data_IF_306042233088
#
_entry.id   IF_306042233088
#
_cell.length_a   1.000
_cell.length_b   1.000
_cell.length_c   1.000
_cell.angle_alpha   90.00
_cell.angle_beta   90.00
_cell.angle_gamma   90.00
#
_symmetry.space_group_name_H-M   'P 1'
#
loop_
_entity.id
_entity.type
_entity.pdbx_description
1 polymer ?
#
# COMPACT_ATOMS: atom_id res chain seq x y z
N UNK A 1 -22.96 17.29 11.91
CA UNK A 1 -22.65 16.12 13.09
C UNK A 1 -21.51 15.60 13.24
N UNK A 2 -20.70 16.28 13.94
CA UNK A 2 -19.03 16.50 14.25
C UNK A 2 -18.14 15.00 14.33
N UNK A 3 -18.42 14.33 13.74
CA UNK A 3 -17.91 12.85 13.47
C UNK A 3 -16.63 13.02 13.51
N UNK A 4 -15.60 13.35 14.13
CA UNK A 4 -13.78 12.48 14.12
C UNK A 4 -13.15 11.20 14.26
N UNK A 5 -12.87 10.52 13.60
CA UNK A 5 -12.67 9.44 13.23
C UNK A 5 -10.99 9.38 12.97
N UNK A 6 -9.96 8.79 13.63
CA UNK A 6 -8.77 8.23 13.34
C UNK A 6 -8.64 6.86 13.49
N UNK A 7 -7.53 6.68 12.68
CA UNK A 7 -6.79 5.25 12.26
C UNK A 7 -5.40 5.30 12.35
N UNK A 8 -5.38 4.32 13.44
CA UNK A 8 -3.73 4.69 13.42
C UNK A 8 -2.87 3.24 13.48
N UNK A 9 -1.58 2.75 12.73
CA UNK A 9 -0.94 1.56 12.41
C UNK A 9 -0.27 1.49 13.89
N UNK A 10 -0.13 0.26 14.34
CA UNK A 10 0.99 -0.44 15.37
C UNK A 10 2.59 -0.50 15.00
N UNK A 11 3.23 -0.39 15.69
CA UNK A 11 4.21 -0.10 15.46
C UNK A 11 4.65 -1.26 16.67
N UNK A 12 5.13 -2.79 16.66
CA UNK A 12 5.41 -3.19 17.59
C UNK A 12 6.50 -2.80 18.48
N UNK A 13 7.61 -2.66 17.71
CA UNK A 13 9.39 -2.89 17.79
C UNK A 13 9.40 -1.36 18.44
N UNK A 14 8.83 -0.60 18.10
CA UNK A 14 8.81 1.31 18.09
C UNK A 14 7.99 1.05 19.43
N UNK A 15 7.05 0.60 19.88
CA UNK A 15 5.83 0.83 20.86
C UNK A 15 5.04 1.89 20.87
N UNK A 16 4.70 1.81 19.62
CA UNK A 16 3.85 3.23 19.14
C UNK A 16 3.23 3.08 18.08
N UNK A 17 2.26 3.72 17.95
CA UNK A 17 0.79 4.08 17.15
C UNK A 17 0.82 5.04 16.47
N UNK A 18 1.17 5.22 14.95
CA UNK A 18 1.31 6.33 14.06
C UNK A 18 -0.12 6.46 13.47
N UNK A 19 -0.70 7.43 13.60
CA UNK A 19 -2.06 8.14 12.62
C UNK A 19 -1.85 8.28 11.28
N UNK A 20 -2.45 7.61 10.46
CA UNK A 20 -2.44 7.48 9.26
C UNK A 20 -3.71 7.65 8.45
N UNK A 21 -4.74 7.86 9.31
CA UNK A 21 -6.10 8.47 8.69
C UNK A 21 -6.92 9.54 9.92
N UNK A 22 -7.62 10.15 8.73
CA UNK A 22 -8.39 11.07 9.63
C UNK A 22 -9.76 11.71 8.78
N UNK A 23 -10.56 11.55 9.42
CA UNK A 23 -11.92 11.94 8.93
C UNK A 23 -11.80 13.48 8.88
N UNK A 24 -11.11 14.34 9.09
CA UNK A 24 -10.66 15.90 9.63
C UNK A 24 -10.25 16.55 7.92
N UNK A 25 -11.51 17.09 7.46
CA UNK A 25 -11.14 18.23 6.78
C UNK A 25 -9.43 18.58 6.13
N UNK A 26 -8.88 18.70 4.96
CA UNK A 26 -7.58 18.85 4.90
C UNK A 26 -6.84 20.53 5.37
N UNK A 27 -8.45 21.20 5.31
CA UNK A 27 -8.03 22.74 5.69
C UNK A 27 -7.98 22.61 6.82
N UNK A 28 -8.90 22.16 8.15
CA UNK A 28 -8.16 22.18 9.62
C UNK A 28 -6.93 21.36 9.69
N UNK A 29 -6.68 20.47 8.92
CA UNK A 29 -5.41 19.69 9.34
C UNK A 29 -4.30 20.84 9.38
N UNK A 30 -4.26 21.35 7.97
CA UNK A 30 -3.62 22.73 7.68
C UNK A 30 -3.02 23.65 8.90
N UNK A 31 -4.59 23.97 9.07
CA UNK A 31 -4.36 24.95 9.94
C UNK A 31 -3.97 24.51 11.61
N UNK A 32 -4.08 23.34 12.03
CA UNK A 32 -3.85 22.57 13.37
C UNK A 32 -2.18 22.59 13.26
N UNK A 33 -1.85 21.83 12.07
CA UNK A 33 -0.15 22.04 11.51
C UNK A 33 0.47 23.60 12.15
N UNK A 34 -0.07 24.74 11.45
CA UNK A 34 0.07 26.41 11.48
C UNK A 34 0.30 26.38 12.56
N UNK A 35 -1.10 26.37 14.02
CA UNK A 35 -1.22 26.49 15.11
C UNK A 35 -0.21 25.69 16.00
N UNK A 36 -0.40 24.49 15.75
CA UNK A 36 0.82 23.75 16.98
C UNK A 36 2.12 23.42 16.36
N UNK A 37 2.19 23.40 15.10
CA UNK A 37 3.60 22.62 14.63
C UNK A 37 3.23 21.67 14.46
N UNK A 38 2.46 20.78 14.75
CA UNK A 38 2.24 19.10 15.12
C UNK A 38 1.07 18.98 13.82
N UNK A 39 1.82 17.65 12.87
CA UNK A 39 0.85 17.30 11.85
C UNK A 39 -0.08 16.04 12.21
N UNK A 40 -1.32 15.76 12.18
CA UNK A 40 -2.24 15.10 12.67
C UNK A 40 -1.96 13.61 11.98
N UNK A 41 -1.73 13.51 10.42
CA UNK A 41 -1.05 12.02 9.93
C UNK A 41 0.50 12.30 10.25
N UNK A 42 0.81 11.02 10.60
CA UNK A 42 2.07 10.52 11.16
C UNK A 42 2.18 11.21 12.48
N UNK A 43 1.37 11.85 13.28
CA UNK A 43 1.98 12.08 14.54
C UNK A 43 1.71 10.35 15.32
N UNK A 44 2.38 10.45 16.18
CA UNK A 44 2.74 9.20 17.13
C UNK A 44 2.42 9.00 18.58
N UNK A 45 1.72 8.12 18.82
CA UNK A 45 0.81 7.94 20.18
C UNK A 45 1.61 7.02 20.55
N UNK A 46 2.37 7.25 21.87
CA UNK A 46 3.61 6.30 22.65
C UNK A 46 2.59 6.05 23.84
N UNK A 47 2.82 4.92 24.84
CA UNK A 47 2.56 4.89 26.16
C UNK A 47 2.50 6.10 27.05
N UNK A 48 3.41 7.38 26.72
CA UNK A 48 3.94 8.20 27.31
C UNK A 48 2.67 9.33 27.42
N UNK A 49 2.84 9.34 26.02
CA UNK A 49 2.01 10.76 25.72
C UNK A 49 0.26 10.22 25.33
N UNK A 50 -0.14 9.32 25.31
CA UNK A 50 -1.22 8.39 25.41
C UNK A 50 -1.47 7.10 26.17
N UNK A 51 -1.89 7.14 27.56
CA UNK A 51 -2.09 6.39 28.35
C UNK A 51 -2.67 5.22 28.38
N UNK A 52 -4.05 5.45 27.10
CA UNK A 52 -4.78 3.98 26.77
C UNK A 52 -4.12 3.32 25.60
N UNK A 53 -2.63 3.76 25.64
CA UNK A 53 -1.94 2.99 24.87
C UNK A 53 -2.42 0.79 24.90
N UNK A 54 -1.66 1.16 26.24
CA UNK A 54 -1.21 -0.48 26.71
C UNK A 54 -2.81 -1.26 26.97
N UNK A 55 -3.91 -0.70 27.46
CA UNK A 55 -5.32 -1.31 27.87
C UNK A 55 -5.43 -1.28 26.03
N UNK A 56 -5.48 -0.37 24.96
CA UNK A 56 -6.06 -0.40 23.96
C UNK A 56 -5.36 -1.65 22.68
N UNK A 57 -3.95 -1.38 22.79
CA UNK A 57 -3.06 -2.51 22.23
C UNK A 57 -2.53 -3.55 22.51
N UNK A 58 -1.98 -3.18 24.28
CA UNK A 58 -1.29 -4.60 24.36
C UNK A 58 -1.97 -5.49 25.43
N UNK A 59 -3.50 -5.16 26.06
CA UNK A 59 -4.20 -5.67 26.52
C UNK A 59 -5.44 -5.97 25.50
N UNK A 60 -5.56 -5.09 24.88
CA UNK A 60 -6.52 -5.46 23.86
C UNK A 60 -7.92 -5.12 23.96
N UNK A 61 -8.03 -4.02 25.05
CA UNK A 61 -9.54 -3.64 25.53
C UNK A 61 -10.20 -2.40 25.16
N UNK A 62 -11.22 -2.82 24.32
CA UNK A 62 -11.69 -1.43 24.06
C UNK A 62 -12.19 -0.58 25.16
N UNK A 63 -12.06 1.05 25.25
CA UNK A 63 -12.36 1.80 26.45
C UNK A 63 -13.27 2.67 25.53
N UNK A 64 -14.08 2.92 26.34
CA UNK A 64 -15.08 3.91 26.51
C UNK A 64 -14.66 5.25 27.73
N UNK A 65 -14.71 6.61 27.11
CA UNK A 65 -14.62 7.72 28.19
C UNK A 65 -15.61 8.37 27.51
N UNK A 66 -16.48 9.30 28.93
CA UNK A 66 -17.35 10.38 28.48
C UNK A 66 -16.78 11.37 28.76
N UNK A 67 -15.66 11.60 28.12
CA UNK A 67 -14.75 12.86 28.39
C UNK A 67 -13.51 12.80 27.39
N UNK A 68 -13.14 13.43 26.33
CA UNK A 68 -12.41 13.59 25.49
C UNK A 68 -11.15 14.36 26.27
N UNK A 69 -11.50 15.31 27.23
CA UNK A 69 -10.34 16.63 27.66
C UNK A 69 -8.68 15.37 28.31
N UNK A 70 -9.58 14.48 29.61
CA UNK A 70 -7.98 14.24 29.92
C UNK A 70 -6.96 13.88 28.61
N UNK A 71 -7.83 12.98 27.80
CA UNK A 71 -7.07 12.55 27.29
C UNK A 71 -6.27 13.19 26.08
N UNK A 72 -6.75 13.82 25.44
CA UNK A 72 -6.15 15.15 24.74
C UNK A 72 -5.00 16.41 25.23
N UNK A 73 -5.17 16.38 26.86
CA UNK A 73 -3.91 17.25 26.94
C UNK A 73 -2.84 16.44 27.57
N UNK A 74 -3.07 15.32 27.59
CA UNK A 74 -1.52 14.23 27.82
C UNK A 74 -1.01 13.88 26.04
N UNK A 75 -1.59 14.19 25.05
CA UNK A 75 -1.42 13.93 24.08
C UNK A 75 -0.78 14.68 23.63
N UNK A 76 -0.42 15.86 24.04
CA UNK A 76 -0.49 17.14 23.26
C UNK A 76 0.16 18.03 24.23
N UNK A 77 0.95 17.99 25.49
CA UNK A 77 1.27 18.78 26.73
C UNK A 77 2.09 20.03 26.42
N UNK A 78 2.74 19.85 25.36
CA UNK A 78 3.55 21.01 24.81
C UNK A 78 2.22 22.44 24.17
N UNK A 79 1.56 21.92 23.78
CA UNK A 79 0.35 22.82 23.26
C UNK A 79 -0.30 23.62 24.55
N UNK A 80 -0.70 24.97 24.49
CA UNK A 80 -1.08 25.72 25.21
C UNK A 80 -3.17 25.20 24.49
N UNK A 81 -3.41 25.61 26.17
CA UNK A 81 -5.04 24.77 25.96
C UNK A 81 -5.86 26.07 25.85
N UNK A 82 -5.60 26.92 25.20
CA UNK A 82 -6.43 28.20 24.44
C UNK A 82 -6.42 27.65 23.01
N UNK A 83 -5.35 27.40 22.63
CA UNK A 83 -5.02 26.73 21.33
C UNK A 83 -5.49 25.49 21.04
N UNK A 84 -5.52 24.42 22.03
CA UNK A 84 -6.49 22.92 21.76
C UNK A 84 -8.38 23.65 22.10
N UNK A 85 -8.23 24.51 22.81
CA UNK A 85 -10.01 24.41 22.71
C UNK A 85 -10.31 25.33 21.61
N UNK A 86 -9.70 26.57 21.08
CA UNK A 86 -9.65 26.92 19.37
C UNK A 86 -9.56 25.70 18.35
N UNK A 87 -8.79 24.76 18.31
CA UNK A 87 -9.19 23.62 17.57
C UNK A 87 -9.98 22.67 17.74
N UNK A 88 -10.70 22.37 18.91
CA UNK A 88 -11.88 21.46 19.55
C UNK A 88 -13.06 22.44 18.68
N UNK A 89 -12.88 23.80 19.13
CA UNK A 89 -14.27 24.44 18.61
C UNK A 89 -14.21 24.40 16.89
N UNK A 90 -13.11 24.76 16.12
CA UNK A 90 -12.96 24.24 14.57
C UNK A 90 -13.17 23.26 14.22
N UNK A 91 -12.91 21.84 14.63
CA UNK A 91 -13.74 20.47 14.51
C UNK A 91 -14.94 20.40 15.05
N UNK A 92 -15.27 21.33 15.37
CA UNK A 92 -17.09 20.79 16.46
C UNK A 92 -17.27 20.23 17.11
N UNK A 93 -16.07 19.68 18.08
CA UNK A 93 -15.68 18.87 18.89
C UNK A 93 -16.52 19.68 20.55
N UNK A 94 -17.33 19.63 20.65
CA UNK A 94 -17.37 20.17 22.33
C UNK A 94 -16.79 19.28 23.44
N UNK A 95 -16.22 20.41 24.35
CA UNK A 95 -15.27 19.67 25.42
C UNK A 95 -15.84 18.40 26.16
N UNK A 96 -17.25 18.16 26.38
CA UNK A 96 -17.73 17.05 26.75
C UNK A 96 -18.04 16.06 25.78
N UNK A 97 -17.57 15.58 24.47
CA UNK A 97 -17.96 14.64 23.83
C UNK A 97 -17.10 13.44 24.06
N UNK A 98 -17.88 12.31 23.91
CA UNK A 98 -17.53 10.92 24.45
C UNK A 98 -16.46 10.66 23.92
N UNK A 99 -15.86 9.71 23.42
CA UNK A 99 -14.46 9.10 22.70
C UNK A 99 -14.56 7.37 23.26
N UNK A 100 -14.47 6.45 22.21
CA UNK A 100 -14.34 5.09 21.97
C UNK A 100 -12.70 5.30 21.75
N UNK A 101 -11.96 4.00 21.91
CA UNK A 101 -10.80 3.49 21.38
C UNK A 101 -11.19 1.86 21.55
N UNK A 102 -10.85 1.42 19.81
CA UNK A 102 -10.91 0.42 19.62
C UNK A 102 -9.46 -0.15 18.73
N UNK A 103 -9.40 -1.26 19.77
CA UNK A 103 -8.63 -2.07 18.71
C UNK A 103 -8.72 -2.80 17.54
N UNK A 104 -7.65 -2.75 16.37
CA UNK A 104 -7.86 -2.96 15.09
C UNK A 104 -7.27 -4.30 15.66
N UNK A 105 -8.26 -5.36 15.98
CA UNK A 105 -7.54 -6.93 16.07
C UNK A 105 -8.08 -8.02 15.35
N UNK A 106 -7.69 -9.13 14.49
CA UNK A 106 -8.00 -10.23 13.74
C UNK A 106 -7.18 -11.41 14.36
N UNK A 107 -7.45 -12.40 14.71
CA UNK A 107 -6.80 -13.97 15.38
C UNK A 107 -5.76 -13.40 16.03
N UNK A 108 -6.32 -12.66 17.29
CA UNK A 108 -5.22 -12.48 18.70
C UNK A 108 -4.19 -11.58 17.70
N UNK A 109 -3.93 -10.67 16.91
CA UNK A 109 -3.03 -9.96 16.51
C UNK A 109 -3.87 -8.62 16.10
N UNK A 110 -2.88 -7.48 16.62
CA UNK A 110 -3.47 -6.18 17.18
C UNK A 110 -2.23 -5.39 15.80
N UNK A 111 -3.28 -4.81 15.01
CA UNK A 111 -2.54 -4.46 13.56
C UNK A 111 -2.60 -2.34 13.69
N UNK A 112 -3.30 -2.33 14.99
CA UNK A 112 -3.62 -0.47 15.06
C UNK A 112 -4.75 -0.16 16.24
N UNK A 113 -5.19 0.69 16.20
CA UNK A 113 -6.42 1.52 16.78
C UNK A 113 -7.55 2.37 16.18
N UNK A 114 -8.36 2.12 16.11
CA UNK A 114 -9.78 3.19 15.41
C UNK A 114 -9.88 4.07 17.03
N UNK A 115 -10.07 5.43 16.59
CA UNK A 115 -10.11 6.07 17.41
C UNK A 115 -11.51 7.26 17.03
N UNK A 116 -12.70 7.33 18.02
CA UNK A 116 -13.84 8.09 17.63
C UNK A 116 -14.40 8.66 18.63
N UNK A 117 -14.80 9.80 18.11
CA UNK A 117 -15.40 10.79 18.85
C UNK A 117 -16.35 11.33 18.57
N UNK A 118 -17.28 11.44 19.39
CA UNK A 118 -18.84 12.38 18.98
C UNK A 118 -19.90 12.50 20.04
N UNK A 119 -20.80 13.33 20.08
CA UNK A 119 -21.36 13.89 21.01
C UNK A 119 -22.51 12.48 21.32
N UNK A 120 -22.95 11.88 20.59
CA UNK A 120 -23.75 10.45 20.33
C UNK A 120 -23.63 9.01 20.50
N UNK A 121 -22.27 9.27 21.22
CA UNK A 121 -21.57 7.33 21.07
C UNK A 121 -21.85 7.36 23.10
N UNK A 122 -22.03 6.16 22.68
CA UNK A 122 -22.20 5.67 24.44
C UNK A 122 -21.73 4.53 24.64
N UNK A 123 -21.67 3.62 25.82
CA UNK A 123 -20.98 2.95 26.51
C UNK A 123 -21.70 1.64 25.40
N UNK A 124 -22.47 1.22 25.66
CA UNK A 124 -23.36 0.58 24.72
C UNK A 124 -23.21 0.37 23.17
N UNK A 125 -22.97 1.30 22.54
CA UNK A 125 -21.82 1.32 21.05
C UNK A 125 -20.29 0.73 21.16
N UNK A 126 -19.83 0.30 22.12
CA UNK A 126 -18.51 -0.38 22.28
C UNK A 126 -19.08 -1.53 21.49
N UNK A 127 -19.88 -2.42 22.02
CA UNK A 127 -19.99 -3.81 21.04
C UNK A 127 -19.72 -3.64 19.48
N UNK A 128 -20.99 -2.99 18.88
CA UNK A 128 -21.23 -2.54 17.64
C UNK A 128 -20.24 -2.26 17.06
N UNK A 129 -19.21 -1.14 17.64
CA UNK A 129 -18.14 -0.64 16.84
C UNK A 129 -16.93 -1.44 17.01
N UNK A 130 -16.81 -2.03 18.17
CA UNK A 130 -16.03 -3.40 17.99
C UNK A 130 -15.74 -4.44 16.83
N UNK A 131 -16.97 -5.05 16.73
CA UNK A 131 -17.27 -5.63 15.06
C UNK A 131 -17.12 -4.94 13.99
N UNK A 132 -17.32 -3.96 14.16
CA UNK A 132 -16.53 -2.66 12.66
C UNK A 132 -15.48 -2.80 13.04
N UNK A 133 -14.87 -2.35 13.89
CA UNK A 133 -13.25 -2.47 14.26
C UNK A 133 -12.39 -4.06 13.81
N UNK A 134 -12.85 -4.70 14.27
CA UNK A 134 -12.71 -6.17 13.78
C UNK A 134 -12.73 -6.39 12.11
N UNK A 135 -14.08 -5.52 11.52
CA UNK A 135 -13.80 -5.56 10.02
C UNK A 135 -12.75 -5.08 9.24
N UNK A 136 -12.83 -3.65 10.05
CA UNK A 136 -11.29 -2.94 9.56
C UNK A 136 -10.16 -3.83 9.45
N UNK A 137 -9.65 -4.57 10.83
CA UNK A 137 -8.48 -5.03 10.78
C UNK A 137 -8.00 -6.41 10.11
N UNK A 138 -8.89 -6.86 9.73
CA UNK A 138 -9.18 -8.21 8.68
C UNK A 138 -8.98 -7.69 7.78
N UNK A 139 -9.03 -6.30 7.05
CA UNK A 139 -8.89 -5.70 5.58
C UNK A 139 -7.34 -5.52 5.98
N UNK A 140 -6.67 -5.08 7.16
CA UNK A 140 -5.12 -4.34 7.27
C UNK A 140 -4.55 -5.44 7.14
N UNK A 141 -5.18 -6.50 7.85
CA UNK A 141 -4.11 -7.58 7.51
C UNK A 141 -3.72 -8.34 6.37
N UNK A 142 -4.82 -8.25 5.55
CA UNK A 142 -5.01 -8.47 3.70
C UNK A 142 -3.72 -7.51 2.82
N UNK A 143 -3.96 -6.25 3.58
CA UNK A 143 -3.35 -5.31 2.71
C UNK A 143 -1.79 -5.29 3.34
N UNK A 144 -1.62 -5.84 4.38
CA UNK A 144 -0.07 -5.98 4.90
C UNK A 144 0.33 -7.09 4.68
N UNK A 145 -0.09 -8.10 4.44
CA UNK A 145 0.13 -9.54 3.95
C UNK A 145 1.19 -9.54 2.26
N UNK A 146 -0.15 -8.92 1.75
CA UNK A 146 0.08 -8.17 0.12
C UNK A 146 1.66 -7.63 -0.10
N UNK A 147 1.98 -6.55 0.84
CA UNK A 147 2.73 -5.90 0.81
C UNK A 147 4.19 -6.56 1.37
N UNK A 148 3.98 -7.58 2.34
CA UNK A 148 4.88 -8.84 2.80
C UNK A 148 5.41 -9.77 1.47
N UNK A 149 4.40 -9.85 1.11
CA UNK A 149 4.86 -10.96 -0.13
C UNK A 149 5.13 -10.05 -1.16
N UNK A 150 4.95 -8.91 -1.66
CA UNK A 150 5.62 -8.38 -2.47
C UNK A 150 6.81 -7.58 -2.27
N UNK A 151 7.05 -7.56 -1.07
CA UNK A 151 8.74 -6.70 -0.68
C UNK A 151 8.95 -8.10 -0.74
N UNK A 152 8.99 -9.71 0.08
CA UNK A 152 9.70 -10.09 0.11
C UNK A 152 10.33 -10.49 -1.65
N UNK A 153 9.02 -10.67 -2.77
CA UNK A 153 9.14 -10.98 -3.74
C UNK A 153 10.55 -10.54 -4.51
N UNK A 154 10.01 -8.78 -4.28
CA UNK A 154 11.02 -7.56 -4.87
C UNK A 154 12.64 -7.99 -4.17
N UNK A 155 12.59 -7.88 -2.66
CA UNK A 155 13.99 -8.08 -2.23
C UNK A 155 14.71 -9.22 -2.79
N UNK A 156 14.27 -10.33 -2.92
CA UNK A 156 14.41 -11.57 -4.23
C UNK A 156 15.03 -11.43 -5.21
N UNK A 157 14.02 -10.52 -6.09
CA UNK A 157 14.52 -10.16 -7.41
C UNK A 157 15.91 -9.03 -7.48
N UNK A 158 15.52 -8.22 -6.08
CA UNK A 158 17.42 -7.89 -6.12
C UNK A 158 19.01 -8.17 -5.92
N UNK A 159 17.93 -9.24 -5.55
CA UNK A 159 19.57 -10.26 -5.10
C UNK A 159 20.05 -11.30 -6.18
N UNK A 160 18.66 -11.31 -7.25
CA UNK A 160 19.18 -11.42 -8.32
C UNK A 160 19.40 -10.91 -9.95
N UNK A 161 18.75 -9.90 -9.44
CA UNK A 161 19.16 -8.62 -10.62
C UNK A 161 20.65 -8.18 -10.03
N UNK A 162 21.03 -8.16 -9.12
CA UNK A 162 22.47 -8.12 -8.81
C UNK A 162 23.38 -8.73 -8.77
N UNK A 163 23.01 -10.25 -9.39
CA UNK A 163 24.07 -11.35 -9.16
C UNK A 163 25.18 -11.28 -10.77
N UNK A 164 26.37 -10.97 -10.71
CA UNK A 164 27.17 -10.80 -11.72
C UNK A 164 27.29 -11.55 -13.03
N UNK A 165 26.50 -12.96 -12.58
CA UNK A 165 26.85 -14.47 -13.48
C UNK A 165 25.53 -14.67 -14.35
N UNK A 166 25.67 -13.81 -15.70
CA UNK A 166 24.80 -14.09 -16.55
C UNK A 166 24.61 -15.52 -16.88
N UNK A 167 23.73 -16.34 -16.62
CA UNK A 167 23.21 -17.67 -16.64
C UNK A 167 22.76 -17.78 -18.03
N UNK A 168 23.75 -18.16 -19.10
CA UNK A 168 23.67 -18.30 -20.65
C UNK A 168 23.46 -19.77 -21.16
N UNK A 169 22.08 -19.49 -21.58
CA UNK A 169 21.80 -21.54 -21.77
C UNK A 169 22.17 -21.43 -23.46
N UNK A 170 22.99 -22.12 -23.63
CA UNK A 170 23.14 -22.58 -25.01
C UNK A 170 22.46 -24.02 -25.60
N UNK A 171 22.12 -24.23 -26.99
CA UNK A 171 21.64 -25.36 -27.64
C UNK A 171 22.85 -26.37 -27.74
N UNK A 172 22.61 -27.57 -28.21
CA UNK A 172 23.52 -28.54 -28.81
C UNK A 172 24.30 -28.11 -30.10
N UNK A 173 23.83 -26.82 -30.19
CA UNK A 173 24.68 -26.55 -31.40
C UNK A 173 24.98 -24.75 -31.23
N UNK A 174 25.07 -24.34 -29.82
CA UNK A 174 25.62 -23.56 -29.81
C UNK A 174 25.08 -22.00 -29.44
N UNK A 175 23.61 -21.89 -29.93
CA UNK A 175 22.98 -20.98 -29.85
C UNK A 175 22.52 -20.74 -28.81
N UNK A 176 22.09 -19.09 -28.24
CA UNK A 176 21.54 -18.83 -27.26
C UNK A 176 19.84 -18.30 -27.33
N UNK A 177 19.19 -19.08 -26.55
CA UNK A 177 18.04 -19.25 -26.24
C UNK A 177 17.25 -18.69 -25.38
N UNK A 178 16.29 -17.84 -25.08
CA UNK A 178 15.88 -16.98 -24.32
C UNK A 178 15.06 -17.97 -22.92
N UNK A 179 15.56 -17.92 -21.76
CA UNK A 179 14.80 -18.91 -20.41
C UNK A 179 14.45 -17.99 -19.70
N UNK A 180 13.34 -18.22 -18.72
CA UNK A 180 12.41 -17.99 -17.53
C UNK A 180 13.47 -18.82 -16.63
N UNK A 181 14.30 -18.24 -15.60
CA UNK A 181 14.42 -18.81 -14.64
C UNK A 181 13.92 -18.22 -13.14
N UNK A 182 12.91 -19.45 -12.54
CA UNK A 182 12.18 -19.18 -11.20
C UNK A 182 12.82 -19.90 -10.45
N UNK A 183 13.61 -19.10 -9.18
CA UNK A 183 13.88 -19.84 -8.01
C UNK A 183 12.73 -20.15 -6.98
N UNK A 184 12.51 -21.00 -6.25
CA UNK A 184 11.86 -20.73 -5.58
C UNK A 184 12.28 -21.68 -4.20
N UNK A 185 12.60 -20.99 -2.42
CA UNK A 185 12.85 -21.96 -1.57
C UNK A 185 12.04 -22.84 -1.11
N UNK A 186 12.71 -23.95 -0.77
CA UNK A 186 12.03 -25.40 0.12
C UNK A 186 12.47 -25.31 1.89
N UNK A 187 12.07 -25.43 2.35
CA UNK A 187 12.26 -25.73 3.59
C UNK A 187 12.43 -27.77 3.64
N UNK A 188 13.53 -28.09 3.56
CA UNK A 188 13.08 -29.92 4.36
C UNK A 188 14.59 -29.88 5.31
N UNK A 189 13.62 -30.83 6.34
CA UNK A 189 14.62 -31.70 7.40
C UNK A 189 15.40 -30.68 7.83
N UNK A 190 14.64 -29.08 8.00
CA UNK A 190 15.58 -27.74 8.90
C UNK A 190 16.43 -27.05 7.89
N UNK A 191 16.54 -27.94 6.96
CA UNK A 191 18.12 -27.42 5.58
C UNK A 191 16.68 -26.24 4.82
N UNK A 192 17.39 -25.04 4.29
CA UNK A 192 16.77 -24.22 3.19
C UNK A 192 17.57 -24.98 1.69
N UNK A 193 16.52 -25.62 0.96
CA UNK A 193 17.16 -26.10 -0.71
C UNK A 193 16.40 -24.86 -1.18
N UNK A 194 17.36 -24.88 -2.62
CA UNK A 194 16.84 -23.77 -3.77
C UNK A 194 15.94 -24.63 -4.96
N UNK A 195 14.69 -24.40 -4.44
CA UNK A 195 14.40 -25.15 -6.08
C UNK A 195 14.34 -23.98 -7.58
N UNK A 196 15.00 -24.98 -8.33
CA UNK A 196 15.28 -23.98 -9.56
C UNK A 196 14.73 -24.81 -10.95
N UNK A 197 13.38 -24.04 -11.27
CA UNK A 197 13.05 -24.22 -12.76
C UNK A 197 14.05 -23.29 -13.79
N UNK A 198 13.98 -24.15 -14.88
CA UNK A 198 14.75 -23.51 -16.03
C UNK A 198 13.58 -23.52 -16.82
N UNK A 199 12.91 -22.60 -18.06
CA UNK A 199 11.91 -23.09 -18.84
C UNK A 199 11.96 -22.00 -20.29
N UNK A 200 12.17 -22.98 -21.28
CA UNK A 200 12.27 -22.38 -22.74
C UNK A 200 10.98 -21.30 -22.90
N UNK A 201 11.25 -19.98 -22.93
CA UNK A 201 10.00 -19.01 -23.36
C UNK A 201 10.16 -18.62 -24.98
N UNK A 202 11.33 -18.89 -25.20
CA UNK A 202 11.22 -19.01 -27.38
C UNK A 202 10.08 -18.60 -27.64
N UNK A 203 8.90 -19.47 -27.70
CA UNK A 203 7.71 -19.28 -28.39
C UNK A 203 6.98 -18.53 -27.76
N UNK A 204 6.79 -17.90 -26.06
CA UNK A 204 5.94 -16.76 -25.34
C UNK A 204 6.32 -15.37 -25.78
N UNK A 205 8.38 -15.12 -26.29
CA UNK A 205 8.30 -14.29 -26.49
C UNK A 205 8.04 -13.98 -28.53
N UNK A 206 8.28 -15.03 -28.93
CA UNK A 206 7.63 -14.97 -30.14
C UNK A 206 6.10 -14.75 -30.49
N UNK A 207 5.34 -15.11 -29.67
CA UNK A 207 4.30 -14.71 -29.84
C UNK A 207 3.72 -13.06 -29.07
N UNK A 208 4.39 -12.69 -28.29
CA UNK A 208 4.12 -11.32 -27.29
C UNK A 208 4.49 -10.31 -28.80
N UNK A 209 5.83 -10.85 -29.46
CA UNK A 209 6.14 -9.44 -30.47
C UNK A 209 5.03 -9.65 -31.97
N UNK A 210 4.74 -10.87 -32.18
CA UNK A 210 3.94 -10.51 -33.26
C UNK A 210 2.12 -10.22 -32.95
N UNK A 211 2.05 -10.29 -31.24
CA UNK A 211 0.37 -9.34 -31.25
C UNK A 211 1.34 -8.04 -31.19
N UNK A 212 2.39 -7.68 -30.46
CA UNK A 212 2.87 -5.62 -30.39
C UNK A 212 3.08 -5.27 -32.03
N UNK A 213 3.51 -6.37 -32.84
CA UNK A 213 3.80 -5.88 -34.45
C UNK A 213 1.93 -6.00 -35.09
N UNK A 214 1.08 -6.92 -34.49
CA UNK A 214 -0.26 -6.87 -35.54
C UNK A 214 -1.13 -5.52 -34.49
N UNK A 215 -0.74 -5.21 -33.78
CA UNK A 215 -1.38 -4.07 -33.03
C UNK A 215 -0.60 -2.74 -33.88
N UNK A 216 0.67 -2.64 -33.57
CA UNK A 216 1.46 -1.47 -34.28
C UNK A 216 0.14 -1.52 -35.91
N UNK A 217 0.87 -2.54 -36.94
CA UNK A 217 -0.18 -1.81 -37.91
C UNK A 217 -1.64 -1.95 -37.75
N UNK A 218 -2.33 -2.51 -36.76
CA UNK A 218 -3.47 -1.92 -36.68
C UNK A 218 -3.75 -0.19 -36.66
N UNK A 219 -2.83 0.09 -35.28
CA UNK A 219 -2.62 1.41 -34.95
C UNK A 219 -2.67 2.42 -36.36
N UNK A 220 -1.53 1.93 -37.12
CA UNK A 220 -0.73 2.39 -38.50
C UNK A 220 -2.14 2.97 -39.53
N UNK A 221 -2.69 1.74 -39.45
CA UNK A 221 -4.28 2.13 -40.05
C UNK A 221 -5.21 2.70 -39.84
N UNK A 222 -5.36 2.68 -38.34
CA UNK A 222 -6.75 3.80 -38.01
C UNK A 222 -6.29 5.32 -37.83
N UNK A 223 -5.03 5.85 -37.97
CA UNK A 223 -4.20 7.21 -38.36
C UNK A 223 -4.49 7.74 -39.82
N UNK A 224 -4.51 6.33 -41.13
CA UNK A 224 -4.50 7.11 -42.11
C UNK A 224 -5.40 7.54 -43.00
N UNK A 225 -4.98 8.56 -43.50
CA UNK A 225 -6.23 9.12 -44.15
C UNK A 225 -6.70 9.02 -45.49
N UNK A 226 -6.34 8.30 -45.86
CA UNK A 226 -6.00 7.60 -47.96
C UNK A 226 -5.42 6.50 -47.55
N UNK A 227 -5.96 5.34 -48.49
CA UNK A 227 -5.65 3.91 -49.08
C UNK A 227 -3.85 3.72 -49.51
N UNK A 228 -2.81 5.02 -49.79
CA UNK A 228 -1.92 4.76 -50.17
C UNK A 228 -0.79 4.98 -48.19
N UNK A 229 -1.51 6.14 -47.93
CA UNK A 229 -0.58 6.06 -46.44
C UNK A 229 -0.98 4.75 -45.64
N UNK A 230 -1.96 3.80 -45.96
CA UNK A 230 -2.24 3.05 -45.22
C UNK A 230 -1.19 1.54 -45.91
N UNK A 231 -0.79 1.33 -47.13
CA UNK A 231 -0.37 0.82 -47.58
C UNK A 231 1.34 0.98 -47.48
N UNK A 232 1.80 1.92 -47.71
CA UNK A 232 3.48 2.85 -47.25
C UNK A 232 3.28 2.33 -45.35
N UNK A 233 2.67 2.60 -44.55
CA UNK A 233 2.84 2.13 -43.20
C UNK A 233 2.87 0.83 -43.11
N UNK A 234 2.26 -0.29 -43.67
CA UNK A 234 2.04 -1.37 -43.78
C UNK A 234 3.41 -2.17 -44.23
N UNK A 235 3.53 -2.02 -45.66
CA UNK A 235 5.13 -2.00 -46.08
C UNK A 235 6.19 -1.93 -45.24
N UNK A 236 6.60 -0.44 -44.92
CA UNK A 236 7.30 -0.41 -43.46
C UNK A 236 7.49 -1.04 -41.96
N UNK A 237 6.27 -1.43 -41.98
CA UNK A 237 6.16 -2.46 -40.74
C UNK A 237 6.60 -3.86 -40.82
N UNK A 238 6.17 -4.42 -42.11
CA UNK A 238 7.11 -5.96 -43.14
C UNK A 238 8.24 -5.32 -43.10
N UNK A 239 9.21 -4.73 -43.37
CA UNK A 239 10.43 -4.79 -43.89
C UNK A 239 11.46 -4.47 -42.14
N UNK A 240 10.95 -3.58 -41.41
CA UNK A 240 11.54 -3.89 -40.05
C UNK A 240 11.44 -5.61 -39.24
N UNK A 241 10.37 -5.65 -40.04
CA UNK A 241 10.73 -7.84 -39.29
C UNK A 241 11.37 -8.23 -39.96
N UNK A 242 11.22 -8.05 -41.32
CA UNK A 242 12.65 -9.12 -41.81
C UNK A 242 13.85 -9.01 -42.21
N UNK A 243 14.14 -7.59 -41.40
CA UNK A 243 15.25 -6.81 -41.50
C UNK A 243 16.03 -6.66 -42.95
N UNK A 244 15.22 -6.36 -43.87
CA UNK A 244 15.43 -6.02 -45.56
C UNK A 244 16.25 -4.87 -45.52
N UNK A 245 17.44 -4.62 -46.12
CA UNK A 245 17.93 -3.41 -45.91
C UNK A 245 17.99 -2.38 -47.16
N UNK A 246 16.62 -2.75 -48.36
CA UNK A 246 16.20 -1.94 -48.87
C UNK A 246 15.31 -2.62 -50.14
N UNK A 247 14.36 -1.86 -49.81
CA UNK A 247 12.78 -2.20 -51.31
C UNK A 247 12.43 -0.54 -51.57
N UNK A 248 13.55 -0.71 -52.43
CA UNK A 248 13.01 0.71 -52.80
C UNK A 248 12.69 0.76 -54.42
N UNK A 249 12.37 -0.28 -54.87
CA UNK A 249 12.02 -0.40 -56.54
C UNK A 249 11.15 -1.73 -56.50
N UNK A 250 9.92 -1.10 -56.06
CA UNK A 250 8.56 -1.67 -56.51
C UNK A 250 7.64 -0.08 -55.99
N UNK A 251 7.83 0.82 -56.61
CA UNK A 251 6.81 2.20 -57.11
C UNK A 251 6.44 2.13 -58.33
#
# INVERSE_FOLDING_TARGET
>A
MDIICFVGLNDPEKRSLTVTYTSIAPKIQSLTKTMTGKEIVGFQLTPENWPLYVQVIEERQPIFRDNLKPVLFKMVPDVPQTIIKQILKLLGIKGDASVIHLPLQVEGQVFGALLHNSKAIFEADLSVLSIFASQVAAALKNARLLDRVSKSEAKFRRLFELAPDVIVIVDKNGNVFPVEVSLSPLEANGETLILSTIRDITWRKNRKRELELLNQVMMSAAVSKNQEDLFNAGCEAVARFFAVPRLHWLC
#
